data_IF_271328956668
#
_entry.id   IF_271328956668
#
_cell.length_a   1.000
_cell.length_b   1.000
_cell.length_c   1.000
_cell.angle_alpha   90.00
_cell.angle_beta   90.00
_cell.angle_gamma   90.00
#
_symmetry.space_group_name_H-M   'P 1'
#
loop_
_entity.id
_entity.type
_entity.pdbx_description
1 polymer ?
2 non-polymer ?
3 water ?
#
# COMPACT_ATOMS: atom_id res chain seq x y z
N UNK A 113 -18.85 7.08 9.91
CA UNK A 113 -17.71 7.86 10.42
C UNK A 113 -16.77 8.22 9.29
N UNK A 114 -15.83 9.16 9.57
CA UNK A 114 -14.80 9.56 8.60
C UNK A 114 -13.98 8.31 8.14
N UNK A 115 -13.42 7.52 9.08
CA UNK A 115 -12.59 6.34 8.75
C UNK A 115 -13.38 5.28 7.96
N UNK A 116 -14.65 5.09 8.30
CA UNK A 116 -15.51 4.08 7.63
C UNK A 116 -15.59 4.43 6.13
N UNK A 117 -15.90 5.69 5.82
CA UNK A 117 -16.01 6.14 4.43
C UNK A 117 -14.68 6.04 3.73
N UNK A 118 -13.58 6.45 4.42
CA UNK A 118 -12.26 6.40 3.79
C UNK A 118 -11.83 4.99 3.43
N UNK A 119 -12.11 4.02 4.32
CA UNK A 119 -11.69 2.64 4.06
C UNK A 119 -12.53 2.09 2.90
N UNK A 120 -13.82 2.37 2.89
CA UNK A 120 -14.67 1.89 1.78
C UNK A 120 -14.26 2.53 0.45
N UNK A 121 -13.91 3.80 0.46
CA UNK A 121 -13.55 4.48 -0.80
C UNK A 121 -12.19 4.06 -1.31
N UNK A 122 -11.25 3.78 -0.40
CA UNK A 122 -9.92 3.27 -0.78
C UNK A 122 -10.10 1.92 -1.46
N UNK A 123 -11.03 1.09 -0.93
CA UNK A 123 -11.28 -0.20 -1.55
C UNK A 123 -11.99 -0.04 -2.89
N UNK A 124 -13.16 0.63 -2.90
CA UNK A 124 -14.00 0.80 -4.08
C UNK A 124 -13.30 1.57 -5.22
N UNK A 125 -12.67 2.69 -4.87
CA UNK A 125 -12.03 3.58 -5.81
C UNK A 125 -10.60 3.28 -6.16
N UNK A 126 -9.98 2.30 -5.49
CA UNK A 126 -8.58 2.03 -5.81
C UNK A 126 -8.21 0.52 -5.83
N UNK A 127 -8.28 -0.13 -4.66
CA UNK A 127 -7.86 -1.55 -4.54
C UNK A 127 -8.69 -2.49 -5.39
N UNK A 128 -9.99 -2.30 -5.46
CA UNK A 128 -10.83 -3.20 -6.25
C UNK A 128 -10.56 -3.04 -7.78
N UNK A 129 -10.01 -1.88 -8.18
CA UNK A 129 -9.70 -1.58 -9.58
C UNK A 129 -8.32 -2.08 -9.98
N UNK A 130 -7.33 -2.04 -9.06
CA UNK A 130 -5.94 -2.49 -9.36
C UNK A 130 -5.64 -3.96 -8.96
N UNK A 131 -6.26 -4.47 -7.88
CA UNK A 131 -5.88 -5.83 -7.45
C UNK A 131 -6.21 -6.96 -8.49
N UNK A 132 -7.34 -6.96 -9.24
CA UNK A 132 -7.58 -8.07 -10.18
C UNK A 132 -6.52 -8.24 -11.28
N UNK A 133 -5.83 -7.16 -11.68
CA UNK A 133 -4.83 -7.23 -12.75
C UNK A 133 -3.40 -7.14 -12.23
N UNK A 134 -3.22 -7.08 -10.90
CA UNK A 134 -1.90 -6.95 -10.30
C UNK A 134 -1.01 -8.17 -10.53
N UNK A 135 -1.52 -9.37 -10.25
CA UNK A 135 -0.71 -10.58 -10.37
C UNK A 135 -0.23 -10.82 -11.81
N UNK A 136 -1.02 -10.40 -12.84
CA UNK A 136 -0.59 -10.52 -14.24
C UNK A 136 0.56 -9.54 -14.52
N UNK A 137 0.51 -8.32 -13.92
CA UNK A 137 1.56 -7.31 -14.08
C UNK A 137 2.84 -7.82 -13.43
N UNK A 138 2.73 -8.40 -12.21
CA UNK A 138 3.89 -8.95 -11.48
C UNK A 138 4.49 -10.16 -12.26
N UNK A 139 3.63 -11.07 -12.75
CA UNK A 139 4.05 -12.26 -13.52
C UNK A 139 4.82 -11.86 -14.78
N UNK A 140 4.31 -10.87 -15.53
CA UNK A 140 4.91 -10.34 -16.76
C UNK A 140 6.29 -9.74 -16.43
N UNK A 141 6.36 -8.99 -15.32
CA UNK A 141 7.61 -8.37 -14.87
C UNK A 141 8.66 -9.45 -14.49
N UNK A 142 8.27 -10.41 -13.62
CA UNK A 142 9.19 -11.45 -13.18
C UNK A 142 9.68 -12.32 -14.33
N UNK A 143 8.77 -12.69 -15.26
CA UNK A 143 9.07 -13.48 -16.45
C UNK A 143 10.01 -12.74 -17.40
N UNK A 144 9.84 -11.40 -17.55
CA UNK A 144 10.71 -10.60 -18.43
C UNK A 144 12.17 -10.65 -17.95
N UNK A 145 12.38 -10.56 -16.62
CA UNK A 145 13.72 -10.56 -16.00
C UNK A 145 14.14 -11.92 -15.45
N UNK A 146 13.31 -12.97 -15.67
CA UNK A 146 13.52 -14.32 -15.14
C UNK A 146 13.85 -14.27 -13.62
N UNK A 147 13.04 -13.54 -12.87
CA UNK A 147 13.24 -13.38 -11.44
C UNK A 147 12.68 -14.57 -10.73
N UNK A 148 13.52 -15.22 -9.95
CA UNK A 148 13.16 -16.38 -9.14
C UNK A 148 13.74 -16.14 -7.75
N UNK A 149 13.27 -16.87 -6.74
CA UNK A 149 13.80 -16.80 -5.38
C UNK A 149 13.66 -15.38 -4.79
N UNK A 150 14.70 -14.80 -4.17
CA UNK A 150 14.62 -13.48 -3.51
C UNK A 150 14.36 -12.32 -4.44
N UNK A 151 14.82 -12.42 -5.68
CA UNK A 151 14.63 -11.40 -6.68
C UNK A 151 13.23 -11.40 -7.31
N UNK A 152 12.40 -12.45 -7.05
CA UNK A 152 11.05 -12.53 -7.59
C UNK A 152 10.14 -11.56 -6.79
N UNK A 153 9.52 -10.62 -7.49
CA UNK A 153 8.58 -9.67 -6.89
C UNK A 153 7.43 -10.48 -6.31
N UNK A 154 7.14 -10.27 -5.01
CA UNK A 154 6.01 -10.94 -4.31
C UNK A 154 4.69 -10.78 -5.10
N UNK A 155 3.80 -11.78 -5.03
CA UNK A 155 2.51 -11.76 -5.75
C UNK A 155 1.49 -10.82 -5.07
N UNK A 156 1.84 -10.23 -3.92
CA UNK A 156 0.94 -9.34 -3.16
C UNK A 156 1.34 -7.89 -3.15
N UNK A 157 0.35 -6.98 -3.14
CA UNK A 157 0.63 -5.55 -2.94
C UNK A 157 0.76 -5.35 -1.42
N UNK A 158 1.87 -4.76 -0.99
CA UNK A 158 2.14 -4.49 0.42
C UNK A 158 1.77 -3.05 0.70
N UNK A 159 0.78 -2.87 1.58
CA UNK A 159 0.22 -1.56 1.93
C UNK A 159 0.62 -1.17 3.33
N UNK A 160 1.39 -0.09 3.43
CA UNK A 160 1.88 0.42 4.70
C UNK A 160 0.82 1.27 5.41
N UNK A 161 0.53 0.93 6.66
CA UNK A 161 -0.50 1.60 7.47
C UNK A 161 0.12 2.18 8.75
N UNK A 162 0.88 3.29 8.66
CA UNK A 162 1.47 3.87 9.88
C UNK A 162 0.34 4.45 10.75
N UNK A 163 0.23 3.98 12.01
CA UNK A 163 -0.85 4.42 12.89
C UNK A 163 -0.72 5.90 13.30
N UNK A 164 0.48 6.48 13.19
CA UNK A 164 0.71 7.89 13.50
C UNK A 164 0.25 8.80 12.32
N UNK A 165 -0.18 8.20 11.19
CA UNK A 165 -0.63 8.85 9.94
C UNK A 165 0.46 9.65 9.19
N UNK A 166 1.73 9.43 9.53
CA UNK A 166 2.84 10.07 8.84
C UNK A 166 3.12 9.37 7.52
N UNK A 167 2.72 10.01 6.42
CA UNK A 167 2.88 9.46 5.08
C UNK A 167 3.94 10.24 4.29
N UNK A 168 5.20 9.75 4.23
CA UNK A 168 6.21 10.44 3.41
C UNK A 168 6.10 9.95 1.95
N UNK A 169 6.55 10.79 1.00
CA UNK A 169 6.46 10.41 -0.41
C UNK A 169 7.62 9.55 -0.89
N UNK A 170 8.72 9.61 -0.15
CA UNK A 170 9.90 8.80 -0.45
C UNK A 170 10.09 7.84 0.70
N UNK A 171 9.97 6.53 0.41
CA UNK A 171 10.09 5.41 1.34
C UNK A 171 11.50 5.29 1.88
N UNK A 172 12.51 5.63 1.05
CA UNK A 172 13.92 5.61 1.46
C UNK A 172 14.21 6.90 2.28
N UNK A 173 13.40 7.06 3.34
CA UNK A 173 13.38 8.14 4.32
C UNK A 173 12.99 7.48 5.65
N UNK A 174 11.96 6.60 5.62
CA UNK A 174 11.45 5.83 6.75
C UNK A 174 12.44 4.75 7.20
N UNK A 175 13.20 4.17 6.23
CA UNK A 175 14.21 3.12 6.46
C UNK A 175 15.18 3.03 5.26
N UNK A 176 16.52 3.09 5.49
CA UNK A 176 17.46 2.96 4.35
C UNK A 176 17.53 1.54 3.77
N UNK A 177 17.09 0.52 4.53
CA UNK A 177 17.08 -0.89 4.11
C UNK A 177 15.90 -1.21 3.15
N UNK A 178 15.20 -0.16 2.71
CA UNK A 178 14.08 -0.20 1.76
C UNK A 178 14.59 0.65 0.59
N UNK A 179 14.83 -0.01 -0.57
CA UNK A 179 15.45 0.66 -1.71
C UNK A 179 14.63 0.51 -2.95
N UNK A 180 14.34 1.65 -3.63
CA UNK A 180 13.59 1.62 -4.87
C UNK A 180 14.34 0.82 -5.95
N UNK A 181 13.66 -0.14 -6.60
CA UNK A 181 14.28 -0.94 -7.64
C UNK A 181 13.77 -0.56 -9.04
N UNK A 182 12.44 -0.61 -9.20
CA UNK A 182 11.84 -0.39 -10.51
C UNK A 182 10.36 -0.04 -10.41
N UNK A 183 9.79 0.45 -11.49
CA UNK A 183 8.37 0.68 -11.53
C UNK A 183 7.77 -0.57 -12.11
N UNK A 184 6.64 -0.97 -11.58
CA UNK A 184 5.89 -2.08 -12.14
C UNK A 184 5.24 -1.49 -13.39
N UNK A 185 5.28 -2.15 -14.59
CA UNK A 185 4.65 -1.55 -15.78
C UNK A 185 3.21 -1.09 -15.50
N UNK A 186 2.87 0.15 -15.90
CA UNK A 186 1.58 0.77 -15.58
C UNK A 186 0.40 0.00 -16.08
N UNK A 187 -0.72 0.13 -15.35
CA UNK A 187 -2.02 -0.38 -15.74
C UNK A 187 -2.76 0.88 -16.15
N UNK A 188 -3.60 0.80 -17.18
CA UNK A 188 -4.42 1.95 -17.59
C UNK A 188 -5.84 1.46 -17.74
N UNK A 189 -6.79 2.35 -17.46
CA UNK A 189 -8.20 2.02 -17.61
C UNK A 189 -8.95 3.31 -17.73
N UNK A 190 -10.04 3.30 -18.49
CA UNK A 190 -10.88 4.49 -18.57
C UNK A 190 -11.59 4.57 -17.22
N UNK A 191 -11.50 5.73 -16.56
CA UNK A 191 -12.08 5.90 -15.23
C UNK A 191 -12.69 7.29 -15.04
N UNK A 192 -14.03 7.35 -14.85
CA UNK A 192 -14.75 8.61 -14.54
C UNK A 192 -14.44 9.77 -15.50
N UNK A 193 -14.37 9.45 -16.78
CA UNK A 193 -14.07 10.44 -17.81
C UNK A 193 -12.59 10.64 -18.08
N UNK A 194 -11.71 10.01 -17.28
CA UNK A 194 -10.27 10.08 -17.56
C UNK A 194 -9.93 8.90 -18.47
N UNK A 195 -9.62 9.19 -19.72
CA UNK A 195 -9.24 8.17 -20.68
C UNK A 195 -7.88 7.63 -20.29
N UNK A 196 -7.75 6.30 -20.21
CA UNK A 196 -6.47 5.69 -19.84
C UNK A 196 -5.86 6.30 -18.54
N UNK A 197 -6.69 6.39 -17.49
CA UNK A 197 -6.24 6.80 -16.15
C UNK A 197 -5.13 5.81 -15.81
N UNK A 198 -3.98 6.34 -15.40
CA UNK A 198 -2.80 5.54 -15.16
C UNK A 198 -2.64 5.15 -13.68
N UNK A 199 -2.38 3.85 -13.45
CA UNK A 199 -2.11 3.27 -12.13
C UNK A 199 -0.64 2.86 -12.16
N UNK A 200 0.19 3.67 -11.48
CA UNK A 200 1.63 3.47 -11.34
C UNK A 200 1.87 2.75 -10.00
N UNK A 201 2.84 1.82 -9.93
CA UNK A 201 3.18 1.14 -8.66
C UNK A 201 4.67 0.86 -8.67
N UNK A 202 5.30 0.92 -7.50
CA UNK A 202 6.74 0.81 -7.38
C UNK A 202 7.19 -0.45 -6.66
N UNK A 203 8.23 -1.06 -7.19
CA UNK A 203 8.89 -2.26 -6.68
C UNK A 203 10.09 -1.83 -5.84
N UNK A 204 10.18 -2.36 -4.62
CA UNK A 204 11.28 -2.10 -3.70
C UNK A 204 12.06 -3.38 -3.37
N UNK A 205 13.36 -3.22 -3.07
CA UNK A 205 14.16 -4.32 -2.58
C UNK A 205 14.29 -4.07 -1.11
N UNK A 206 14.19 -5.15 -0.32
CA UNK A 206 14.34 -5.09 1.11
C UNK A 206 15.68 -5.70 1.46
N UNK A 207 16.54 -4.88 2.03
CA UNK A 207 17.91 -5.27 2.32
C UNK A 207 18.12 -5.76 3.76
N UNK A 208 19.06 -6.67 3.91
CA UNK A 208 19.46 -7.24 5.19
C UNK A 208 20.97 -7.44 5.08
N UNK A 209 21.74 -6.69 5.90
CA UNK A 209 23.21 -6.70 5.94
C UNK A 209 23.81 -6.41 4.56
N UNK A 210 23.24 -5.41 3.88
CA UNK A 210 23.68 -4.93 2.57
C UNK A 210 23.25 -5.72 1.34
N UNK A 211 22.64 -6.92 1.53
CA UNK A 211 22.17 -7.71 0.37
C UNK A 211 20.63 -7.77 0.25
N UNK A 212 20.15 -7.99 -0.99
CA UNK A 212 18.72 -8.10 -1.27
C UNK A 212 18.17 -9.38 -0.62
N UNK A 213 17.24 -9.21 0.30
CA UNK A 213 16.64 -10.31 1.05
C UNK A 213 15.21 -10.60 0.54
N UNK A 214 14.60 -9.59 -0.08
CA UNK A 214 13.24 -9.69 -0.58
C UNK A 214 12.89 -8.60 -1.57
N UNK A 215 11.81 -8.85 -2.34
CA UNK A 215 11.36 -7.90 -3.35
C UNK A 215 9.84 -7.79 -3.34
N UNK A 216 9.30 -6.56 -3.34
CA UNK A 216 7.85 -6.42 -3.37
C UNK A 216 7.39 -5.05 -3.80
N UNK A 217 6.16 -5.01 -4.30
CA UNK A 217 5.45 -3.77 -4.66
C UNK A 217 4.99 -3.20 -3.29
N UNK A 218 5.30 -1.93 -3.03
CA UNK A 218 5.03 -1.34 -1.74
C UNK A 218 4.56 0.11 -1.88
N UNK A 219 3.62 0.52 -1.02
CA UNK A 219 3.10 1.91 -0.96
C UNK A 219 2.34 2.12 0.33
N UNK A 220 2.17 3.39 0.71
CA UNK A 220 1.39 3.78 1.87
C UNK A 220 -0.07 3.95 1.44
N UNK A 221 -0.97 3.69 2.39
CA UNK A 221 -2.41 3.92 2.21
C UNK A 221 -2.59 5.46 2.38
N UNK A 222 -2.73 6.19 1.22
CA UNK A 222 -2.88 7.65 1.20
C UNK A 222 -4.02 8.19 2.05
N UNK A 223 -5.17 7.47 2.30
CA UNK A 223 -6.19 8.08 3.18
C UNK A 223 -5.67 8.36 4.61
N UNK A 224 -4.59 7.69 5.05
CA UNK A 224 -4.04 7.97 6.38
C UNK A 224 -3.43 9.40 6.39
N UNK A 225 -2.92 9.87 5.23
CA UNK A 225 -2.39 11.24 5.10
C UNK A 225 -3.55 12.25 5.20
N UNK A 226 -4.71 11.91 4.65
CA UNK A 226 -5.90 12.74 4.79
C UNK A 226 -6.24 12.94 6.25
N UNK A 227 -6.24 11.86 7.09
CA UNK A 227 -6.57 12.02 8.50
C UNK A 227 -5.61 12.96 9.15
N UNK A 228 -4.31 12.84 8.82
CA UNK A 228 -3.32 13.73 9.42
C UNK A 228 -3.64 15.19 9.00
N UNK A 229 -3.83 15.44 7.70
CA UNK A 229 -4.09 16.80 7.24
C UNK A 229 -5.38 17.35 7.82
N UNK A 230 -6.46 16.53 7.88
CA UNK A 230 -7.74 16.96 8.48
C UNK A 230 -7.56 17.45 9.89
N UNK A 231 -6.70 16.78 10.69
CA UNK A 231 -6.43 17.24 12.06
C UNK A 231 -5.69 18.59 12.10
N UNK A 232 -5.11 19.01 10.98
CA UNK A 232 -4.37 20.28 10.94
C UNK A 232 -5.20 21.45 10.38
N UNK A 233 -6.30 21.17 9.66
CA UNK A 233 -7.17 22.20 9.06
C UNK A 233 -8.30 22.55 10.02
N UNK A 234 -8.42 23.81 10.42
CA UNK A 234 -9.48 24.21 11.36
C UNK A 234 -10.90 23.93 10.85
N UNK A 235 -11.15 24.12 9.54
CA UNK A 235 -12.48 23.92 8.97
C UNK A 235 -12.90 22.46 8.89
N UNK A 236 -11.94 21.51 9.07
CA UNK A 236 -12.26 20.09 9.05
C UNK A 236 -12.88 19.64 10.40
N UNK A 237 -12.74 20.48 11.44
CA UNK A 237 -13.26 20.25 12.81
C UNK A 237 -12.89 18.88 13.33
N UNK A 238 -11.61 18.51 13.17
CA UNK A 238 -11.12 17.17 13.45
C UNK A 238 -9.88 17.28 14.29
N UNK A 239 -9.90 16.73 15.53
CA UNK A 239 -8.79 16.86 16.47
C UNK A 239 -7.68 15.82 16.27
N UNK A 240 -6.58 16.00 17.01
CA UNK A 240 -5.49 15.04 17.04
C UNK A 240 -5.98 13.72 17.69
N UNK A 241 -6.94 13.80 18.64
CA UNK A 241 -7.58 12.63 19.28
C UNK A 241 -8.41 11.89 18.20
N UNK A 242 -9.18 12.64 17.39
CA UNK A 242 -9.96 12.06 16.29
C UNK A 242 -9.04 11.32 15.30
N UNK A 243 -7.87 11.92 14.96
CA UNK A 243 -6.89 11.37 14.01
C UNK A 243 -6.43 9.96 14.45
N UNK A 244 -5.97 9.80 15.69
CA UNK A 244 -5.46 8.51 16.16
C UNK A 244 -6.55 7.42 16.22
N UNK A 245 -7.75 7.80 16.69
CA UNK A 245 -8.90 6.90 16.81
C UNK A 245 -9.39 6.51 15.40
N UNK A 246 -9.47 7.48 14.49
CA UNK A 246 -9.94 7.20 13.14
C UNK A 246 -8.88 6.42 12.35
N UNK A 247 -7.58 6.60 12.65
CA UNK A 247 -6.53 5.80 11.97
C UNK A 247 -6.72 4.31 12.28
N UNK A 248 -6.94 3.97 13.58
CA UNK A 248 -7.16 2.59 14.02
C UNK A 248 -8.42 2.01 13.34
N UNK A 249 -9.53 2.78 13.34
CA UNK A 249 -10.78 2.35 12.68
C UNK A 249 -10.61 2.17 11.16
N UNK A 250 -9.82 3.00 10.51
CA UNK A 250 -9.56 2.88 9.06
C UNK A 250 -8.90 1.53 8.79
N UNK A 251 -7.84 1.20 9.57
CA UNK A 251 -7.08 -0.05 9.44
C UNK A 251 -7.97 -1.25 9.63
N UNK A 252 -8.79 -1.22 10.70
CA UNK A 252 -9.70 -2.30 11.04
C UNK A 252 -10.78 -2.50 9.99
N UNK A 253 -11.38 -1.40 9.48
CA UNK A 253 -12.43 -1.51 8.45
C UNK A 253 -11.82 -2.08 7.18
N UNK A 254 -10.63 -1.59 6.81
CA UNK A 254 -9.97 -2.07 5.59
C UNK A 254 -9.66 -3.57 5.71
N UNK A 255 -9.21 -4.02 6.91
CA UNK A 255 -8.95 -5.43 7.16
C UNK A 255 -10.26 -6.22 6.94
N UNK A 256 -11.38 -5.71 7.51
CA UNK A 256 -12.70 -6.37 7.41
C UNK A 256 -13.15 -6.46 5.95
N UNK A 257 -12.98 -5.36 5.19
CA UNK A 257 -13.33 -5.35 3.77
C UNK A 257 -12.53 -6.39 2.96
N UNK A 258 -11.20 -6.36 3.08
CA UNK A 258 -10.33 -7.25 2.28
C UNK A 258 -10.47 -8.72 2.60
N UNK A 259 -10.87 -9.04 3.83
CA UNK A 259 -11.12 -10.42 4.27
C UNK A 259 -12.18 -11.09 3.36
N UNK A 260 -13.27 -10.34 3.01
CA UNK A 260 -14.38 -10.83 2.17
C UNK A 260 -14.33 -10.43 0.70
N UNK A 261 -13.50 -9.46 0.33
CA UNK A 261 -13.46 -8.92 -1.04
C UNK A 261 -13.05 -9.96 -2.08
N UNK A 262 -13.87 -10.17 -3.15
CA UNK A 262 -13.51 -11.19 -4.16
C UNK A 262 -12.25 -10.88 -4.98
N UNK A 263 -11.96 -9.58 -5.20
CA UNK A 263 -10.81 -9.11 -6.00
C UNK A 263 -9.50 -9.19 -5.23
N UNK A 264 -9.60 -9.22 -3.91
CA UNK A 264 -8.47 -9.07 -3.01
C UNK A 264 -8.17 -10.26 -2.12
N UNK A 265 -8.27 -11.47 -2.69
CA UNK A 265 -8.00 -12.69 -1.93
C UNK A 265 -6.72 -13.32 -2.49
N UNK A 266 -5.58 -13.19 -1.74
CA UNK A 266 -4.20 -13.68 -1.99
C UNK A 266 -3.24 -12.69 -2.68
N UNK A 267 -3.63 -11.43 -2.88
CA UNK A 267 -2.82 -10.45 -3.61
C UNK A 267 -2.64 -9.11 -2.91
N UNK A 268 -2.97 -9.04 -1.61
CA UNK A 268 -2.83 -7.79 -0.84
C UNK A 268 -2.39 -8.15 0.57
N UNK A 269 -1.53 -7.32 1.18
CA UNK A 269 -1.10 -7.52 2.56
C UNK A 269 -1.00 -6.17 3.26
N UNK A 270 -1.79 -5.98 4.33
CA UNK A 270 -1.76 -4.76 5.12
C UNK A 270 -0.67 -4.83 6.17
N UNK A 271 0.10 -3.75 6.32
CA UNK A 271 1.17 -3.70 7.31
C UNK A 271 0.94 -2.51 8.21
N UNK A 272 0.24 -2.72 9.34
CA UNK A 272 -0.02 -1.63 10.30
C UNK A 272 1.16 -1.60 11.28
N UNK A 273 1.64 -0.40 11.64
CA UNK A 273 2.78 -0.26 12.57
C UNK A 273 2.72 1.04 13.31
N UNK A 274 3.34 1.02 14.48
CA UNK A 274 3.41 2.15 15.41
C UNK A 274 4.87 2.36 15.80
N UNK A 275 5.25 3.61 16.10
CA UNK A 275 6.61 3.99 16.53
C UNK A 275 6.59 4.55 17.95
N UNK A 283 12.05 -1.65 13.23
CA UNK A 283 12.46 -1.82 11.85
C UNK A 283 11.28 -2.14 10.91
N UNK A 284 11.06 -1.28 9.92
CA UNK A 284 10.00 -1.47 8.94
C UNK A 284 10.41 -2.55 7.92
N UNK A 285 11.71 -2.56 7.50
CA UNK A 285 12.24 -3.53 6.54
C UNK A 285 12.12 -4.94 7.08
N UNK A 286 12.46 -5.14 8.38
CA UNK A 286 12.37 -6.45 9.04
C UNK A 286 10.93 -6.95 9.09
N UNK A 287 10.00 -6.03 9.36
CA UNK A 287 8.56 -6.30 9.39
C UNK A 287 8.03 -6.76 8.02
N UNK A 288 8.43 -6.07 6.93
CA UNK A 288 8.04 -6.45 5.57
C UNK A 288 8.64 -7.81 5.24
N UNK A 289 9.94 -7.99 5.54
CA UNK A 289 10.62 -9.26 5.34
C UNK A 289 10.00 -10.41 6.14
N UNK A 290 9.48 -10.13 7.34
CA UNK A 290 8.80 -11.14 8.17
C UNK A 290 7.60 -11.70 7.36
N UNK A 291 6.85 -10.81 6.72
CA UNK A 291 5.71 -11.14 5.88
C UNK A 291 6.14 -11.87 4.60
N UNK A 292 7.19 -11.36 3.91
CA UNK A 292 7.70 -11.96 2.67
C UNK A 292 8.23 -13.37 2.85
N UNK A 293 8.80 -13.65 4.03
CA UNK A 293 9.41 -14.94 4.35
C UNK A 293 8.40 -16.06 4.58
N UNK A 294 7.26 -15.73 5.22
CA UNK A 294 6.16 -16.67 5.49
C UNK A 294 5.72 -17.45 4.26
N UNK A 295 6.00 -16.90 3.05
CA UNK A 295 5.53 -17.45 1.78
C UNK A 295 6.58 -17.47 0.68
X LIG B 1 -3.52 8.35 -3.43
X LIG B 1 -2.82 8.07 -4.38
X LIG B 1 -2.42 8.91 -5.29
X LIG B 1 -2.44 6.66 -4.70
X LIG B 1 -3.61 5.73 -4.60
X LIG B 1 -4.74 6.12 -5.53
X LIG B 1 -4.54 6.21 -6.74
X LIG B 1 -6.08 6.31 -4.97
X LIG B 1 -7.42 6.51 -6.08
X LIG B 1 -8.52 6.65 -4.75
X LIG B 1 -9.88 6.95 -4.86
X LIG B 1 -10.63 7.13 -3.71
X LIG B 1 -11.96 7.44 -3.70
X LIG B 1 -12.62 7.58 -4.95
X LIG B 1 -6.49 6.31 -3.67
X LIG B 1 -7.89 6.52 -3.50
X LIG B 1 -8.68 6.69 -2.35
X LIG B 1 -10.03 6.99 -2.44
X LIG B 1 -10.83 7.24 -1.36
X LIG B 1 -10.21 7.36 -0.08
X LIG B 1 -2.65 9.86 -5.09
X LIG B 1 -1.65 6.36 -4.00
X LIG B 1 -1.99 6.59 -5.68
X LIG B 1 -3.93 5.66 -3.56
X LIG B 1 -3.30 4.71 -4.82
X LIG B 1 -10.28 7.05 -5.86
X LIG B 1 -13.65 7.72 -4.64
X LIG B 1 -12.58 6.70 -5.61
X LIG B 1 -12.28 8.45 -5.50
X LIG B 1 -5.85 6.18 -2.80
X LIG B 1 -8.17 6.52 -1.41
X LIG B 1 -11.00 7.83 0.52
X LIG B 1 -9.34 8.01 -0.02
X LIG B 1 -9.99 6.39 0.38
#
# INVERSE_FOLDING_TARGET
>A
MAHHHHHHGSDSEVNQEAKPEVKPEVKPETHINLKVSDGSSEIFFKIKKTTPLRRLMEAFAKRQGKEMDSLTFLYDGIEIQADQTPEDLDMEDNDIIEAHREQIGGENLYFQSVAHGLAWSYYIGYLRLILPELQARIRTYNQHYNNLLRGAVSQRLYILLPLDCGVPDNLSMADPNIRFLDKLPQQTADRAGIKDRVYSNSIYELLENGQRAGTCVLEYATPLQTLFAMSQYSQAGFSREDRLEQAKLFCQTLEDILADAPESQNNCRLIAYQEPADDSSFSLSQEVLRHLRQEEKEEV
>B hetero
1 QAD O1 C11 O2 C10 C9 C8 O C6 S C4 C5 C O4 C13 C7 C3 C2 C1 O3 C12 H7 H5 H6 H3 H4 H1 H11 H12 H13 H2 H H10 H8 H9
#
